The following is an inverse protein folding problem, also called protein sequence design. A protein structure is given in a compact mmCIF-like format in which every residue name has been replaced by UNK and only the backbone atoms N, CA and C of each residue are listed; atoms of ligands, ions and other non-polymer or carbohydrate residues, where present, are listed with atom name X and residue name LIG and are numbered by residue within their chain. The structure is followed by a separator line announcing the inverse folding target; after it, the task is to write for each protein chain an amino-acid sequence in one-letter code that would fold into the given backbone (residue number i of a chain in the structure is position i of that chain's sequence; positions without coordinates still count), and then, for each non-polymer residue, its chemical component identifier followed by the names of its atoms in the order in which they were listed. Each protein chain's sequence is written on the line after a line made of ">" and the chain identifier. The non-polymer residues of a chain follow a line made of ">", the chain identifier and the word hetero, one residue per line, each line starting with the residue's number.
data_IF_650076024221
#
_entry.id   IF_650076024221
#
_cell.length_a   1.000
_cell.length_b   1.000
_cell.length_c   1.000
_cell.angle_alpha   90.00
_cell.angle_beta   90.00
_cell.angle_gamma   90.00
#
_symmetry.space_group_name_H-M   'P 1'
#
loop_
_entity.id
_entity.type
_entity.pdbx_description
1 polymer ?
#
# COMPACT_ATOMS: atom_id res chain seq x y z
N UNK A 1 -4.27 4.03 6.75
CA UNK A 1 -3.32 3.67 7.63
C UNK A 1 -3.28 2.69 8.44
N UNK A 2 -4.29 2.86 9.69
CA UNK A 2 -4.63 1.84 10.54
C UNK A 2 -5.35 0.67 10.04
N UNK A 3 -5.84 0.15 9.06
CA UNK A 3 -6.64 -1.22 8.50
C UNK A 3 -5.77 -1.69 7.61
N UNK A 4 -4.42 -1.02 6.95
CA UNK A 4 -3.63 -1.76 6.16
C UNK A 4 -2.87 -2.42 6.96
N UNK A 5 -2.38 -1.86 8.28
CA UNK A 5 -1.34 -2.59 8.69
C UNK A 5 -1.76 -3.54 9.75
N UNK A 6 -3.58 -3.29 10.48
CA UNK A 6 -3.90 -4.26 11.48
C UNK A 6 -5.11 -4.94 10.52
N UNK A 7 -5.49 -5.02 9.47
CA UNK A 7 -6.56 -5.97 8.60
C UNK A 7 -8.00 -5.36 9.12
N UNK A 8 -8.55 -4.47 10.28
CA UNK A 8 -9.78 -4.44 10.36
C UNK A 8 -9.40 -2.56 10.32
N UNK A 9 -10.85 -1.65 10.23
CA UNK A 9 -11.33 -0.50 10.87
C UNK A 9 -10.90 -0.23 12.03
N UNK A 10 -10.21 1.34 12.17
CA UNK A 10 -10.38 1.68 13.92
C UNK A 10 -10.93 1.63 14.46
N UNK A 11 -12.25 2.02 14.17
CA UNK A 11 -13.75 1.95 14.87
C UNK A 11 -14.79 0.85 14.95
N UNK A 12 -14.31 0.14 14.11
CA UNK A 12 -15.57 -1.04 14.38
C UNK A 12 -15.93 -1.32 15.43
N UNK A 13 -17.42 -1.43 14.92
CA UNK A 13 -18.69 -2.03 16.16
C UNK A 13 -19.73 -2.88 15.36
N UNK A 14 -20.21 -3.48 16.58
CA UNK A 14 -21.33 -3.67 16.38
C UNK A 14 -22.58 -3.45 15.53
N UNK A 15 -22.69 -1.76 16.22
CA UNK A 15 -23.73 -1.48 14.98
C UNK A 15 -23.54 0.22 15.00
N UNK A 16 -23.93 0.68 13.58
CA UNK A 16 -23.24 2.05 13.47
C UNK A 16 -22.78 3.01 14.40
N UNK A 17 -24.33 2.80 15.19
CA UNK A 17 -24.38 3.93 16.57
C UNK A 17 -23.09 3.95 17.52
N UNK A 18 -22.99 2.75 18.05
CA UNK A 18 -21.39 2.23 18.78
C UNK A 18 -20.24 2.91 17.70
N UNK A 19 -20.04 2.66 16.60
CA UNK A 19 -19.11 3.09 15.77
C UNK A 19 -19.29 4.67 15.44
N UNK A 20 -19.86 5.49 15.78
CA UNK A 20 -19.83 6.75 15.88
C UNK A 20 -19.35 7.13 17.47
N UNK A 21 -19.69 6.56 18.05
CA UNK A 21 -19.45 6.47 19.63
C UNK A 21 -18.36 6.58 20.38
N UNK A 22 -17.21 4.82 19.32
CA UNK A 22 -15.96 5.19 19.36
C UNK A 22 -15.28 6.11 18.80
N UNK A 23 -15.50 6.74 17.67
CA UNK A 23 -15.37 8.22 17.25
C UNK A 23 -14.88 9.22 17.46
N UNK A 24 -16.26 9.83 17.81
CA UNK A 24 -16.52 10.83 19.30
C UNK A 24 -15.62 10.41 20.45
N UNK A 25 -15.30 9.45 20.59
CA UNK A 25 -14.16 8.95 22.09
C UNK A 25 -12.93 8.84 21.83
N UNK A 26 -12.69 8.78 20.54
CA UNK A 26 -11.24 8.68 20.29
C UNK A 26 -10.82 6.97 20.64
N UNK A 27 -11.71 5.86 20.69
CA UNK A 27 -11.82 4.83 21.13
C UNK A 27 -11.26 3.69 19.93
N UNK A 28 -9.95 3.60 19.94
CA UNK A 28 -9.64 2.64 19.11
C UNK A 28 -8.05 1.83 20.15
N UNK A 29 -7.78 0.59 19.34
CA UNK A 29 -6.28 -0.04 19.95
C UNK A 29 -5.72 -1.00 19.19
N UNK A 30 -4.25 -0.64 19.37
CA UNK A 30 -3.70 -2.05 19.03
C UNK A 30 -3.58 -3.14 19.39
N UNK A 31 -3.67 -3.99 18.68
CA UNK A 31 -3.48 -5.69 18.87
C UNK A 31 -1.82 -6.17 19.57
N UNK A 32 -1.83 -6.58 20.68
CA UNK A 32 -0.90 -6.82 21.02
C UNK A 32 -0.06 -8.48 20.19
N UNK A 33 -1.18 -8.98 19.82
CA UNK A 33 -0.40 -10.72 18.80
C UNK A 33 0.16 -9.56 17.21
N UNK A 34 -0.21 -8.22 16.48
CA UNK A 34 0.10 -7.90 15.86
C UNK A 34 1.73 -6.84 15.79
N UNK A 35 2.40 -6.99 15.20
CA UNK A 35 4.02 -6.39 15.38
C UNK A 35 3.70 -4.97 14.61
N UNK A 36 3.88 -4.22 15.68
CA UNK A 36 3.45 -2.43 14.99
C UNK A 36 5.20 -1.73 15.26
N UNK A 37 5.70 -1.51 14.79
CA UNK A 37 6.81 -0.48 15.14
C UNK A 37 6.20 1.21 15.70
N UNK A 38 6.85 1.17 16.63
CA UNK A 38 6.49 2.65 17.35
C UNK A 38 6.16 3.66 16.42
N UNK A 39 7.16 4.00 15.33
CA UNK A 39 6.53 4.98 14.07
C UNK A 39 6.00 4.78 13.64
N UNK A 40 5.04 3.61 13.43
CA UNK A 40 3.98 3.39 12.85
C UNK A 40 2.48 3.26 13.90
N UNK A 41 2.87 3.38 15.21
CA UNK A 41 1.97 3.53 16.10
C UNK A 41 1.98 4.96 16.18
N UNK A 42 3.00 5.73 16.29
CA UNK A 42 2.90 7.22 16.11
C UNK A 42 2.46 8.08 15.55
N UNK A 43 2.09 7.24 13.71
CA UNK A 43 2.07 8.02 12.80
C UNK A 43 0.71 8.41 12.84
N UNK A 44 0.04 6.73 13.60
CA UNK A 44 -1.50 6.75 13.29
C UNK A 44 -2.20 7.44 14.47
N UNK A 45 -1.87 7.33 15.51
CA UNK A 45 -1.86 8.49 16.49
C UNK A 45 -2.10 9.47 16.06
N UNK A 46 -0.56 10.58 15.25
CA UNK A 46 -1.73 11.83 14.83
C UNK A 46 -2.60 12.03 14.03
N UNK A 47 -2.66 10.96 13.28
CA UNK A 47 -3.47 11.36 12.52
C UNK A 47 -4.95 11.31 12.81
N UNK A 48 -5.40 10.34 13.62
CA UNK A 48 -6.52 10.49 14.68
C UNK A 48 -6.85 10.66 15.59
N UNK A 49 -7.06 12.01 15.67
CA UNK A 49 -7.24 12.80 16.71
C UNK A 49 -8.66 13.61 16.35
N UNK A 50 -9.30 13.51 17.50
CA UNK A 50 -10.47 13.91 17.73
C UNK A 50 -10.42 15.46 16.97
N UNK A 51 -9.44 15.97 17.66
CA UNK A 51 -9.34 17.80 17.28
C UNK A 51 -9.08 17.59 15.99
N UNK A 52 -9.87 18.19 15.00
CA UNK A 52 -9.11 18.45 13.85
C UNK A 52 -7.74 19.43 13.44
N UNK A 53 -7.66 19.96 14.19
CA UNK A 53 -6.43 20.90 14.62
C UNK A 53 -5.28 20.78 14.41
N UNK A 54 -5.62 19.41 15.54
CA UNK A 54 -4.36 18.43 16.04
C UNK A 54 -3.66 17.57 14.89
N UNK A 55 -4.86 17.21 13.84
CA UNK A 55 -3.73 16.31 13.19
C UNK A 55 -2.87 17.11 11.69
N UNK A 56 -1.84 15.80 11.85
CA UNK A 56 -0.83 17.10 10.98
C UNK A 56 -1.19 17.29 9.27
N UNK A 57 -0.25 18.05 9.10
CA UNK A 57 -0.38 18.29 7.18
C UNK A 57 0.02 17.08 6.51
N UNK A 58 -0.01 17.24 5.45
CA UNK A 58 0.32 15.85 4.60
C UNK A 58 1.61 15.94 4.33
N UNK A 59 1.96 17.39 4.15
CA UNK A 59 3.25 17.90 4.17
C UNK A 59 4.48 16.55 5.51
N UNK A 60 4.02 17.11 6.58
CA UNK A 60 4.28 15.93 7.82
C UNK A 60 4.19 14.69 7.62
N UNK A 61 3.11 14.20 6.95
CA UNK A 61 2.46 13.07 7.43
C UNK A 61 3.84 12.47 6.07
N UNK A 62 4.01 12.93 5.14
CA UNK A 62 5.28 12.53 4.11
C UNK A 62 6.34 12.59 4.28
N UNK A 63 6.69 13.26 5.19
CA UNK A 63 8.51 13.14 5.55
C UNK A 63 8.21 12.44 7.00
N UNK A 64 7.14 12.13 8.02
CA UNK A 64 7.19 10.94 8.90
C UNK A 64 8.21 10.03 8.75
N UNK A 65 8.93 9.55 9.97
CA UNK A 65 9.91 8.50 10.00
C UNK A 65 9.56 7.38 9.36
N UNK A 66 7.69 7.23 10.12
CA UNK A 66 7.64 5.84 9.09
C UNK A 66 7.27 5.77 7.72
N UNK A 67 6.98 6.96 7.07
CA UNK A 67 7.06 7.10 5.61
C UNK A 67 8.64 7.32 4.73
N UNK A 68 9.26 8.15 5.80
CA UNK A 68 11.16 8.42 4.97
C UNK A 68 11.75 7.56 4.99
N UNK A 69 11.25 6.60 6.01
CA UNK A 69 12.41 5.40 5.85
C UNK A 69 12.93 4.98 4.72
N UNK A 70 14.14 4.04 4.71
CA UNK A 70 14.72 3.49 3.60
C UNK A 70 14.22 2.00 3.51
N UNK A 71 13.04 1.47 3.67
CA UNK A 71 12.31 0.91 4.06
C UNK A 71 10.86 0.36 2.69
N UNK A 72 10.90 1.44 2.28
CA UNK A 72 10.25 1.15 1.06
C UNK A 72 10.24 0.30 -0.28
N UNK A 73 9.73 -0.57 -1.10
CA UNK A 73 9.82 -0.55 -1.85
C UNK A 73 10.28 0.29 -3.06
N UNK A 74 10.81 -0.17 -4.26
CA UNK A 74 10.55 0.56 -5.26
C UNK A 74 9.52 0.20 -6.17
N UNK A 75 9.01 -0.99 -6.32
CA UNK A 75 7.95 -1.12 -6.78
C UNK A 75 7.28 -2.68 -6.08
N UNK A 76 5.86 -3.03 -6.35
CA UNK A 76 4.85 -3.91 -5.93
C UNK A 76 4.70 -4.92 -7.13
N UNK A 77 4.95 -5.89 -7.06
CA UNK A 77 4.66 -6.69 -7.71
C UNK A 77 3.31 -7.57 -8.17
N UNK A 78 2.83 -8.05 -9.45
CA UNK A 78 1.35 -8.06 -9.53
C UNK A 78 0.84 -9.02 -8.70
N UNK A 79 1.78 -10.03 -8.39
CA UNK A 79 2.02 -11.20 -7.24
C UNK A 79 1.28 -10.90 -6.01
N UNK A 80 1.50 -9.55 -5.97
CA UNK A 80 1.23 -8.94 -3.98
C UNK A 80 -0.67 -8.86 -4.22
N UNK A 81 -1.17 -9.04 -4.98
CA UNK A 81 -2.56 -9.16 -5.03
C UNK A 81 -3.08 -10.84 -4.68
N UNK A 82 -2.22 -11.55 -4.82
CA UNK A 82 -2.51 -12.80 -4.20
C UNK A 82 -2.17 -13.45 -3.11
N UNK A 83 -0.21 -13.30 -3.00
CA UNK A 83 -0.06 -13.55 -1.82
C UNK A 83 1.22 -12.17 -1.45
N UNK A 84 1.54 -12.75 0.01
CA UNK A 84 2.64 -11.79 0.23
C UNK A 84 3.95 -11.96 -0.44
N UNK A 85 4.36 -10.71 -0.60
CA UNK A 85 5.89 -11.10 -1.48
C UNK A 85 6.80 -10.92 -0.35
N UNK A 86 7.84 -11.61 -0.77
CA UNK A 86 9.41 -11.76 0.33
C UNK A 86 10.07 -10.76 -0.05
N UNK A 87 10.77 -9.65 0.51
CA UNK A 87 11.52 -8.42 0.17
C UNK A 87 12.85 -9.04 0.64
N UNK A 88 13.71 -8.21 -0.81
CA UNK A 88 14.88 -8.65 -0.30
C UNK A 88 15.92 -7.01 -1.00
N UNK A 89 16.70 -6.46 -0.15
CA UNK A 89 17.49 -5.70 0.33
C UNK A 89 18.69 -5.43 -0.91
N UNK A 90 18.54 -4.76 -1.78
CA UNK A 90 19.56 -4.84 -2.88
C UNK A 90 20.63 -3.63 -3.18
N UNK A 91 21.58 -3.43 -3.82
CA UNK A 91 21.69 -2.45 -3.96
C UNK A 91 21.02 -0.97 -4.60
N UNK A 92 19.94 -0.93 -5.19
CA UNK A 92 18.88 -0.37 -5.66
C UNK A 92 17.78 -0.03 -4.86
N UNK A 93 17.98 -0.74 -3.69
CA UNK A 93 16.88 -0.28 -2.73
C UNK A 93 16.20 -1.80 -2.63
N UNK A 94 15.30 -2.12 -1.83
CA UNK A 94 13.83 -3.51 -1.45
C UNK A 94 12.83 -3.30 -2.51
N UNK A 95 13.29 -4.71 -3.05
CA UNK A 95 12.73 -5.13 -3.96
C UNK A 95 11.81 -6.90 -3.78
N UNK A 96 10.67 -6.69 -4.76
CA UNK A 96 10.34 -8.27 -4.57
C UNK A 96 10.72 -9.44 -5.34
N UNK A 97 11.19 -10.56 -4.54
CA UNK A 97 11.55 -11.78 -5.48
C UNK A 97 10.71 -12.51 -6.13
N UNK A 98 10.59 -12.32 -7.34
CA UNK A 98 9.39 -13.26 -8.03
C UNK A 98 10.05 -14.58 -8.44
N UNK A 99 9.68 -15.69 -7.43
CA UNK A 99 9.92 -16.97 -7.86
C UNK A 99 9.58 -17.42 -9.24
N UNK A 100 8.40 -16.25 -10.10
CA UNK A 100 8.43 -16.91 -11.53
C UNK A 100 9.25 -16.61 -12.82
N UNK A 101 10.97 -16.16 -12.32
CA UNK A 101 11.36 -15.90 -13.79
C UNK A 101 12.60 -16.88 -13.56
N UNK A 102 12.23 -18.07 -13.45
CA UNK A 102 13.02 -19.53 -13.27
C UNK A 102 12.59 -20.25 -14.86
N UNK A 103 11.32 -19.97 -15.25
CA UNK A 103 10.50 -20.35 -15.68
C UNK A 103 10.69 -19.84 -17.44
N UNK A 104 11.52 -18.87 -17.79
CA UNK A 104 11.47 -17.81 -18.86
C UNK A 104 12.54 -17.95 -19.82
N UNK A 105 13.76 -18.95 -19.17
CA UNK A 105 14.91 -19.03 -19.90
C UNK A 105 15.35 -19.69 -20.72
N UNK A 106 14.22 -21.03 -20.86
CA UNK A 106 13.95 -22.25 -21.93
C UNK A 106 12.86 -22.13 -22.56
N UNK A 107 12.85 -21.68 -23.26
CA UNK A 107 11.99 -21.43 -25.08
C UNK A 107 13.48 -21.04 -26.23
N UNK A 108 14.11 -21.60 -26.61
CA UNK A 108 14.55 -21.36 -27.88
C UNK A 108 13.48 -20.79 -29.28
N UNK A 109 13.50 -19.86 -30.01
CA UNK A 109 12.95 -20.18 -31.36
C UNK A 109 11.85 -20.06 -31.92
N UNK A 110 11.33 -18.99 -32.07
CA UNK A 110 10.80 -18.45 -33.84
C UNK A 110 10.87 -17.44 -34.26
N UNK A 111 11.38 -17.15 -35.27
CA UNK A 111 11.43 -15.95 -35.73
C UNK A 111 9.78 -16.20 -36.77
N UNK A 112 9.29 -14.87 -36.77
CA UNK A 112 8.36 -14.54 -38.06
C UNK A 112 8.05 -12.92 -38.42
N UNK A 113 8.37 -12.12 -39.34
CA UNK A 113 8.46 -10.85 -40.19
C UNK A 113 6.61 -9.85 -39.54
N UNK A 114 7.32 -8.79 -39.38
CA UNK A 114 6.85 -7.35 -40.20
C UNK A 114 5.20 -7.54 -40.92
N UNK A 115 4.55 -6.14 -40.34
CA UNK A 115 3.76 -5.29 -40.72
C UNK A 115 2.23 -5.41 -40.83
N UNK A 116 1.87 -4.41 -40.37
CA UNK A 116 0.94 -2.80 -40.66
C UNK A 116 -0.39 -2.93 -39.80
N UNK A 117 -0.27 -1.33 -40.40
CA UNK A 117 -1.44 -0.74 -40.39
C UNK A 117 -1.83 0.35 -39.15
N UNK A 118 -1.67 1.32 -38.63
CA UNK A 118 -2.70 2.36 -37.44
C UNK A 118 -3.40 2.28 -38.42
N UNK A 119 -4.78 1.95 -37.99
CA UNK A 119 -6.18 2.41 -38.30
C UNK A 119 -6.79 4.07 -38.07
N UNK A 120 -7.50 4.31 -38.59
CA UNK A 120 -7.89 5.86 -38.71
C UNK A 120 -9.18 6.46 -37.90
N UNK A 121 -8.84 7.52 -37.15
CA UNK A 121 -9.59 8.95 -36.34
C UNK A 121 -11.17 8.09 -36.89
N UNK A 122 -12.08 8.43 -35.84
CA UNK A 122 -13.72 8.32 -36.05
C UNK A 122 -14.06 9.68 -35.46
N UNK A 123 -14.63 10.84 -36.42
CA UNK A 123 -14.67 11.93 -35.78
C UNK A 123 -16.29 11.57 -35.48
N UNK A 124 -16.89 11.92 -34.11
CA UNK A 124 -17.92 12.17 -33.85
C UNK A 124 -18.39 13.68 -34.09
N UNK A 125 -19.52 14.11 -34.82
CA UNK A 125 -20.22 15.37 -35.05
C UNK A 125 -21.49 15.24 -34.12
N UNK A 126 -21.89 16.57 -33.47
CA UNK A 126 -23.11 16.81 -33.26
C UNK A 126 -24.07 17.42 -34.01
#
# INVERSE_FOLDING_TARGET
>A
MYTILIGKPPYEAKDVKATYQRILKNEYSFPAHIPLSETAIDLIQSMLQTNPHERPSLEYISSHPFLSSRNIPISIPISAMHFAPTWVQTSLGIQAVDENNDAASVRSGKSTKSHSSWGSRASFNR
#
